data_IF_729249894135
#
_entry.id   IF_729249894135
#
_cell.length_a   1.000
_cell.length_b   1.000
_cell.length_c   1.000
_cell.angle_alpha   90.00
_cell.angle_beta   90.00
_cell.angle_gamma   90.00
#
_symmetry.space_group_name_H-M   'P 1'
#
loop_
_entity.id
_entity.type
_entity.pdbx_description
1 polymer ?
#
# COMPACT_ATOMS: atom_id res chain seq x y z
N UNK A 1 -8.51 5.26 17.30
CA UNK A 1 -7.41 4.38 17.60
C UNK A 1 -6.45 4.63 16.52
N UNK A 2 -5.13 4.80 16.50
CA UNK A 2 -4.23 4.82 15.37
C UNK A 2 -4.22 3.37 15.16
N UNK A 3 -4.63 2.61 14.60
CA UNK A 3 -4.05 1.20 14.57
C UNK A 3 -3.05 0.89 13.79
N UNK A 4 -1.84 1.42 13.82
CA UNK A 4 -0.64 1.39 13.27
C UNK A 4 -0.37 0.01 13.73
N UNK A 5 0.16 -1.48 13.07
CA UNK A 5 1.07 -2.49 13.51
C UNK A 5 2.24 -2.58 12.87
N UNK A 6 3.32 -2.07 13.72
CA UNK A 6 4.79 -2.17 12.95
C UNK A 6 5.42 -3.45 13.93
N UNK A 7 5.86 -4.09 12.89
CA UNK A 7 6.60 -5.18 13.31
C UNK A 7 7.97 -5.13 14.03
N UNK A 8 8.83 -5.46 15.55
CA UNK A 8 9.46 -4.66 15.93
C UNK A 8 10.72 -4.91 14.99
N UNK A 9 10.78 -5.60 14.02
CA UNK A 9 12.02 -5.86 13.16
C UNK A 9 12.09 -4.71 12.07
N UNK A 10 10.87 -4.11 11.93
CA UNK A 10 10.64 -3.07 10.69
C UNK A 10 11.31 -1.51 11.51
N UNK A 11 11.83 -1.04 10.29
CA UNK A 11 12.83 0.01 10.50
C UNK A 11 11.54 1.19 9.77
N UNK A 12 11.51 2.15 10.07
CA UNK A 12 10.59 3.31 9.68
C UNK A 12 11.61 4.54 10.20
N UNK A 13 12.11 5.24 9.31
CA UNK A 13 12.30 6.59 9.37
C UNK A 13 12.20 7.45 10.02
N UNK A 14 12.37 8.18 11.17
CA UNK A 14 11.78 9.38 11.60
C UNK A 14 10.89 10.26 11.11
N UNK A 15 11.16 10.60 9.76
CA UNK A 15 10.25 11.57 8.53
C UNK A 15 9.84 10.93 8.26
N UNK A 16 8.94 9.91 7.92
CA UNK A 16 7.80 8.80 7.47
C UNK A 16 6.86 9.09 8.05
N UNK A 17 5.67 9.15 7.21
CA UNK A 17 4.28 9.96 7.15
C UNK A 17 3.50 8.64 7.61
N UNK A 18 2.65 7.91 8.14
CA UNK A 18 2.13 6.94 8.26
C UNK A 18 0.65 7.32 8.69
N UNK A 19 -0.75 6.63 7.78
CA UNK A 19 -1.87 6.75 7.40
C UNK A 19 -2.24 5.85 9.50
N UNK A 20 -3.55 6.12 9.36
CA UNK A 20 -4.15 4.58 10.43
C UNK A 20 -4.51 3.43 9.71
N UNK A 21 -4.50 2.62 9.87
CA UNK A 21 -5.34 0.96 10.01
C UNK A 21 -4.02 0.45 9.23
N UNK A 22 -2.73 0.85 9.13
CA UNK A 22 -1.68 -0.06 8.45
C UNK A 22 -0.94 -0.80 9.00
N UNK A 23 -0.41 -1.75 8.49
CA UNK A 23 0.35 -3.13 8.90
C UNK A 23 1.33 -3.44 8.67
N UNK A 24 2.78 -3.01 9.04
CA UNK A 24 4.52 -3.18 8.59
C UNK A 24 4.60 -4.46 9.02
N UNK A 25 5.17 -5.27 7.98
CA UNK A 25 5.71 -6.63 8.56
C UNK A 25 7.09 -6.44 8.57
N UNK A 26 7.57 -7.92 9.00
CA UNK A 26 8.75 -8.08 9.26
C UNK A 26 10.07 -7.39 7.97
N UNK A 27 11.02 -7.01 8.80
CA UNK A 27 12.37 -6.56 8.06
C UNK A 27 11.83 -5.31 6.67
N UNK A 28 10.53 -4.77 6.71
CA UNK A 28 10.80 -3.81 6.27
C UNK A 28 11.35 -2.24 6.27
N UNK A 29 11.84 -1.46 5.43
CA UNK A 29 12.46 0.18 5.78
C UNK A 29 11.51 0.53 4.98
N UNK A 30 11.50 1.60 5.95
CA UNK A 30 10.74 2.76 4.99
C UNK A 30 11.43 4.19 5.35
N UNK A 31 11.72 4.56 4.09
CA UNK A 31 12.08 6.37 3.96
C UNK A 31 11.74 6.65 4.82
N UNK A 32 12.77 7.76 5.12
CA UNK A 32 12.39 9.32 5.97
C UNK A 32 11.61 10.24 5.34
N UNK A 33 10.78 10.23 4.37
CA UNK A 33 10.18 11.26 3.54
C UNK A 33 9.18 10.71 2.67
N UNK A 34 8.56 8.79 2.90
CA UNK A 34 7.90 7.91 2.81
C UNK A 34 6.33 8.57 2.91
N UNK A 35 5.53 8.56 2.39
CA UNK A 35 4.03 8.76 2.36
C UNK A 35 3.46 7.26 2.09
N UNK A 36 2.87 6.64 3.38
CA UNK A 36 1.88 5.81 3.29
C UNK A 36 0.35 5.88 3.83
N UNK A 37 -0.50 6.19 3.05
CA UNK A 37 -1.79 6.82 3.68
C UNK A 37 -2.57 5.34 4.26
N UNK A 38 -3.56 5.79 4.81
CA UNK A 38 -4.80 4.45 5.39
C UNK A 38 -4.90 3.17 4.81
N UNK A 39 -5.07 2.50 5.64
CA UNK A 39 -5.30 0.79 5.44
C UNK A 39 -4.54 0.12 4.48
N UNK A 40 -3.39 0.58 4.57
CA UNK A 40 -2.61 -0.25 3.81
C UNK A 40 -1.57 -1.36 4.66
N UNK A 41 -1.35 -2.37 3.64
CA UNK A 41 -0.83 -3.40 4.20
C UNK A 41 0.90 -3.69 3.57
N UNK A 42 1.44 -3.71 3.87
CA UNK A 42 3.12 -3.60 3.72
C UNK A 42 3.77 -4.95 4.13
N UNK A 43 3.91 -5.74 3.17
CA UNK A 43 4.70 -7.59 3.24
C UNK A 43 6.25 -7.19 4.04
N UNK A 44 6.61 -8.28 4.26
CA UNK A 44 7.92 -8.83 4.65
C UNK A 44 9.07 -8.68 3.42
N UNK A 45 9.99 -7.97 4.54
CA UNK A 45 11.28 -7.28 3.33
C UNK A 45 10.94 -6.15 2.00
N UNK A 46 9.76 -5.52 2.69
CA UNK A 46 9.19 -4.52 1.53
C UNK A 46 10.72 -3.23 1.62
N UNK A 47 11.19 -2.67 0.78
CA UNK A 47 12.16 -1.32 0.46
C UNK A 47 11.17 -0.59 0.30
N UNK A 48 10.50 0.54 1.03
CA UNK A 48 10.29 2.26 0.87
C UNK A 48 11.18 2.87 0.85
N UNK A 49 11.76 3.49 -0.61
CA UNK A 49 12.60 4.72 -0.95
C UNK A 49 12.11 5.95 -0.41
N UNK A 50 12.96 7.04 0.09
CA UNK A 50 12.56 8.17 0.01
C UNK A 50 11.58 8.69 -1.05
N UNK A 51 11.20 9.62 -0.49
CA UNK A 51 9.52 10.50 -1.67
C UNK A 51 9.12 9.45 -2.30
N UNK A 52 8.16 8.25 -2.02
CA UNK A 52 7.58 7.51 -2.41
C UNK A 52 5.78 7.91 -1.76
N UNK A 53 5.21 7.86 -2.23
CA UNK A 53 4.00 8.24 -1.82
C UNK A 53 2.75 6.80 -2.14
N UNK A 54 2.82 6.01 -0.94
CA UNK A 54 1.75 5.23 -1.05
C UNK A 54 0.86 5.29 -0.78
N UNK A 55 -0.54 5.50 -0.72
CA UNK A 55 -2.20 6.13 -1.25
C UNK A 55 -2.61 5.20 -0.43
N UNK A 56 -4.41 5.15 -0.41
CA UNK A 56 -5.24 4.32 0.86
C UNK A 56 -5.56 2.97 -0.25
N UNK A 57 -5.62 1.99 0.76
CA UNK A 57 -5.86 0.73 0.71
C UNK A 57 -4.70 -0.36 -0.21
N UNK A 58 -3.75 0.13 -0.03
CA UNK A 58 -2.49 -0.16 -0.93
C UNK A 58 -2.32 -1.93 -0.39
N UNK A 59 -1.72 -2.61 -0.54
CA UNK A 59 -2.12 -3.81 -0.75
C UNK A 59 -0.46 -4.26 -0.90
N UNK A 60 0.95 -4.20 -0.33
CA UNK A 60 2.63 -4.95 -1.18
C UNK A 60 3.08 -6.05 -0.61
N UNK A 61 3.43 -6.70 -1.49
CA UNK A 61 3.29 -8.28 -1.44
C UNK A 61 4.98 -8.06 -0.61
N UNK A 62 5.19 -9.25 -0.45
CA UNK A 62 6.92 -9.05 0.40
C UNK A 62 8.06 -9.52 -0.41
N UNK A 63 9.26 -8.94 -0.18
CA UNK A 63 10.03 -8.85 -1.08
C UNK A 63 9.94 -7.60 -2.45
N UNK A 64 9.12 -6.61 -2.11
CA UNK A 64 8.75 -5.54 -3.14
C UNK A 64 9.89 -4.44 -3.08
N UNK A 65 10.43 -3.71 -3.64
CA UNK A 65 10.92 -2.04 -3.66
C UNK A 65 10.13 -1.25 -4.75
N UNK A 66 10.26 -0.14 -3.62
CA UNK A 66 9.15 1.04 -3.88
C UNK A 66 10.37 2.26 -4.40
N UNK A 67 10.47 2.30 -5.44
CA UNK A 67 11.51 3.61 -6.02
C UNK A 67 11.08 5.11 -6.14
N UNK A 68 11.66 6.40 -6.05
CA UNK A 68 11.36 7.94 -5.86
C UNK A 68 10.35 7.35 -7.24
N UNK A 69 9.41 8.44 -7.20
CA UNK A 69 7.94 8.61 -8.09
C UNK A 69 6.77 7.75 -8.08
N UNK A 70 7.08 6.51 -7.18
CA UNK A 70 5.85 5.72 -7.00
C UNK A 70 4.92 6.39 -6.73
N UNK A 71 3.69 6.11 -7.07
CA UNK A 71 2.22 6.84 -6.57
C UNK A 71 1.18 5.82 -6.59
N UNK A 72 1.23 5.14 -5.74
CA UNK A 72 0.68 4.11 -5.95
C UNK A 72 -1.11 4.51 -4.77
N UNK A 73 -2.51 4.17 -5.35
CA UNK A 73 -3.26 3.96 -4.69
C UNK A 73 -4.83 2.77 -5.08
N UNK A 74 -5.50 2.46 -4.05
CA UNK A 74 -5.68 1.64 -4.23
C UNK A 74 -5.33 0.15 -4.85
N UNK A 75 -3.66 0.23 -4.51
CA UNK A 75 -3.01 -1.34 -5.62
C UNK A 75 -2.68 -2.08 -4.74
N UNK A 76 -2.75 -3.57 -5.62
CA UNK A 76 -1.85 -4.71 -5.48
C UNK A 76 -0.69 -4.54 -5.92
N UNK A 77 0.76 -4.37 -5.22
CA UNK A 77 2.02 -4.57 -5.97
C UNK A 77 2.78 -5.80 -5.53
N UNK A 78 3.17 -6.63 -6.14
CA UNK A 78 4.16 -7.85 -6.39
C UNK A 78 5.05 -7.96 -7.22
N UNK A 79 5.89 -8.97 -6.99
CA UNK A 79 6.68 -9.79 -8.14
C UNK A 79 8.20 -8.62 -7.92
N UNK A 80 9.16 -9.43 -8.67
CA UNK A 80 10.44 -8.50 -8.67
C UNK A 80 10.53 -9.07 -10.52
N UNK A 81 10.71 -7.96 -10.98
CA UNK A 81 10.64 -6.72 -11.15
C UNK A 81 9.24 -6.17 -10.43
N UNK A 82 9.20 -5.31 -9.54
CA UNK A 82 7.74 -4.61 -8.90
C UNK A 82 7.26 -4.07 -9.80
N UNK A 83 6.32 -5.10 -9.89
CA UNK A 83 4.68 -4.82 -11.09
C UNK A 83 3.13 -4.41 -10.28
N UNK A 84 2.45 -3.40 -10.65
CA UNK A 84 0.86 -3.66 -10.16
C UNK A 84 0.20 -4.88 -10.89
N UNK A 85 0.08 -5.99 -9.81
CA UNK A 85 -1.10 -7.08 -11.03
C UNK A 85 -2.00 -6.76 -10.66
N UNK A 86 -2.97 -5.56 -9.96
CA UNK A 86 -4.27 -5.21 -9.73
C UNK A 86 -4.52 -4.48 -8.90
N UNK A 87 -6.03 -4.23 -8.41
CA UNK A 87 -6.17 -3.26 -7.00
C UNK A 87 -6.91 -4.11 -5.93
N UNK A 88 -7.21 -2.80 -5.15
CA UNK A 88 -7.60 -3.28 -3.82
C UNK A 88 -8.76 -2.19 -3.81
N UNK A 89 -9.63 -3.01 -2.39
CA UNK A 89 -10.52 -1.89 -2.05
C UNK A 89 -9.81 -1.33 -0.36
N UNK A 90 -10.92 -0.39 0.01
CA UNK A 90 -10.67 0.17 1.21
C UNK A 90 -10.43 -0.81 2.64
N UNK A 91 -10.70 -2.10 2.21
CA UNK A 91 -10.84 -3.16 3.34
C UNK A 91 -9.72 -4.18 2.73
N UNK A 92 -8.33 -3.50 2.03
CA UNK A 92 -7.39 -4.50 1.77
C UNK A 92 -8.06 -5.95 0.90
N UNK A 93 -9.17 -6.18 0.48
CA UNK A 93 -9.32 -7.22 -0.64
C UNK A 93 -8.99 -6.73 -2.14
N UNK A 94 -8.79 -8.28 -3.09
CA UNK A 94 -8.17 -7.81 -4.03
C UNK A 94 -9.80 -7.64 -4.98
N UNK A 95 -9.73 -6.80 -6.01
CA UNK A 95 -10.73 -6.36 -6.58
C UNK A 95 -10.51 -7.31 -7.98
N UNK A 96 -11.82 -7.91 -8.18
CA UNK A 96 -11.81 -8.62 -9.52
C UNK A 96 -11.65 -7.56 -11.07
N UNK A 97 -12.06 -8.27 -12.03
CA UNK A 97 -12.02 -7.66 -13.06
C UNK A 97 -12.99 -6.65 -13.50
N UNK A 98 -14.07 -6.80 -12.87
CA UNK A 98 -15.30 -5.58 -12.87
C UNK A 98 -15.33 -4.57 -11.87
N UNK A 99 -14.17 -4.45 -10.83
CA UNK A 99 -13.94 -3.52 -10.15
C UNK A 99 -15.14 -3.59 -9.17
N UNK A 100 -15.67 -4.61 -8.95
CA UNK A 100 -16.32 -4.61 -7.93
C UNK A 100 -16.17 -5.36 -6.68
N UNK A 101 -15.78 -4.73 -5.47
CA UNK A 101 -15.56 -5.15 -4.22
C UNK A 101 -17.18 -6.27 -3.55
N UNK A 102 -15.89 -8.13 -3.62
CA UNK A 102 -16.67 -8.97 -2.92
C UNK A 102 -17.09 -8.62 -1.67
N UNK A 103 -16.14 -8.46 -0.88
CA UNK A 103 -15.71 -7.79 0.37
C UNK A 103 -17.15 -6.87 0.46
N UNK A 104 -16.71 -5.51 0.07
CA UNK A 104 -18.04 -4.04 0.51
C UNK A 104 -19.14 -4.17 -0.39
N UNK A 105 -19.29 -4.52 -1.39
CA UNK A 105 -20.22 -4.39 -1.82
C UNK A 105 -20.42 -2.92 -3.17
N UNK A 106 -18.88 -2.45 -2.82
CA UNK A 106 -18.68 -0.90 -3.53
C UNK A 106 -17.81 -1.01 -4.92
N UNK A 107 -18.45 -0.48 -5.98
CA UNK A 107 -18.19 -0.27 -7.01
C UNK A 107 -17.14 1.10 -7.08
N UNK A 108 -16.04 0.40 -7.97
CA UNK A 108 -14.88 1.42 -8.38
C UNK A 108 -14.48 1.97 -9.79
N UNK A 109 -14.26 2.42 -10.06
CA UNK A 109 -13.91 3.30 -11.20
C UNK A 109 -12.92 3.68 -11.18
N UNK A 110 -11.62 3.26 -12.22
CA UNK A 110 -10.49 3.75 -12.89
C UNK A 110 -10.33 5.63 -13.10
N UNK A 111 -9.54 5.80 -12.67
CA UNK A 111 -9.26 7.16 -12.70
C UNK A 111 -7.45 7.45 -13.60
N UNK A 112 -6.97 8.61 -13.98
CA UNK A 112 -5.80 8.78 -14.90
C UNK A 112 -4.86 8.13 -13.25
N UNK A 113 -4.80 8.78 -11.63
CA UNK A 113 -4.09 8.50 -10.93
C UNK A 113 -4.37 7.51 -9.81
N UNK A 114 -4.94 6.54 -10.45
CA UNK A 114 -5.59 5.11 -9.73
C UNK A 114 -7.24 4.95 -9.80
N UNK A 115 -8.06 4.62 -8.45
CA UNK A 115 -8.95 4.08 -8.33
C UNK A 115 -9.82 5.40 -7.49
N UNK A 116 -11.03 5.30 -7.90
CA UNK A 116 -12.02 6.23 -7.09
C UNK A 116 -13.36 5.45 -6.89
N UNK A 117 -14.02 5.59 -5.63
CA UNK A 117 -15.30 4.68 -5.34
C UNK A 117 -16.51 5.58 -6.28
N UNK A 118 -17.27 5.22 -7.04
CA UNK A 118 -18.77 5.12 -7.40
C UNK A 118 -19.63 4.94 -6.67
#
# INVERSE_FOLDING_TARGET
MNDVFVHETAIIDSGAKTGTGIQIWHWTHVGSSAVIGQKCNIGQNVFVVDQVTIGNGCKIQNNVSLYKGVLLDHSLVAGNPTKQIGWMCMRVERLAGHLHCPCCGKNYQRIESGLTER
#
